data_IF_783385179411
#
_entry.id   IF_783385179411
#
_cell.length_a   1.000
_cell.length_b   1.000
_cell.length_c   1.000
_cell.angle_alpha   90.00
_cell.angle_beta   90.00
_cell.angle_gamma   90.00
#
_symmetry.space_group_name_H-M   'P 1'
#
loop_
_entity.id
_entity.type
_entity.pdbx_description
1 polymer ?
#
# COMPACT_ATOMS: atom_id res chain seq x y z
N UNK A 1 -1.02 1.04 41.66
CA UNK A 1 -1.30 0.55 40.31
C UNK A 1 -2.14 2.20 39.60
N UNK A 2 -1.52 3.17 39.32
CA UNK A 2 -2.50 4.34 38.70
C UNK A 2 -2.50 4.15 37.32
N UNK A 3 -3.90 3.72 37.30
CA UNK A 3 -4.86 3.72 35.99
C UNK A 3 -4.22 5.31 35.27
N UNK A 4 -3.33 5.21 34.19
CA UNK A 4 -2.96 6.51 33.15
C UNK A 4 -4.74 6.82 32.52
N UNK A 5 -4.87 7.92 32.75
CA UNK A 5 -5.98 8.58 32.40
C UNK A 5 -5.72 8.17 30.98
N UNK A 6 -6.17 7.24 29.99
CA UNK A 6 -6.18 7.30 29.16
C UNK A 6 -7.34 8.21 28.19
N UNK A 7 -7.43 9.05 26.99
CA UNK A 7 -8.85 9.34 26.60
C UNK A 7 -9.23 8.13 26.37
N UNK A 8 -10.69 7.63 26.39
CA UNK A 8 -11.31 6.21 26.26
C UNK A 8 -11.88 7.08 25.08
N UNK A 9 -11.66 5.87 24.32
CA UNK A 9 -12.72 5.88 22.73
C UNK A 9 -14.17 5.24 23.18
N UNK A 10 -14.96 6.07 23.69
CA UNK A 10 -15.92 5.44 23.66
C UNK A 10 -17.35 5.16 22.91
N UNK A 11 -18.26 4.14 22.98
CA UNK A 11 -18.91 3.79 21.92
C UNK A 11 -19.70 4.93 21.57
N UNK A 12 -20.15 5.61 22.11
CA UNK A 12 -21.00 7.16 22.16
C UNK A 12 -20.02 8.60 20.97
N UNK A 13 -19.06 8.29 20.82
CA UNK A 13 -18.04 8.81 19.45
C UNK A 13 -19.46 8.71 18.18
N UNK A 14 -20.20 9.53 18.32
CA UNK A 14 -21.07 9.15 16.91
C UNK A 14 -20.60 9.92 15.87
N UNK A 15 -20.75 9.23 14.36
CA UNK A 15 -20.85 9.19 13.70
C UNK A 15 -21.17 10.33 12.97
N UNK A 16 -21.89 11.31 13.32
CA UNK A 16 -22.11 12.56 13.41
C UNK A 16 -21.15 13.86 13.55
N UNK A 17 -20.16 13.72 14.13
CA UNK A 17 -19.24 14.60 14.72
C UNK A 17 -18.32 14.71 13.60
N UNK A 18 -17.69 15.94 13.60
CA UNK A 18 -16.57 16.40 12.60
C UNK A 18 -15.43 15.13 12.34
N UNK A 19 -14.77 14.46 11.77
CA UNK A 19 -13.56 14.09 11.41
C UNK A 19 -12.64 13.84 12.65
N UNK A 20 -12.48 12.54 13.42
CA UNK A 20 -11.39 12.57 14.38
C UNK A 20 -10.29 11.67 14.04
N UNK A 21 -8.71 11.90 14.73
CA UNK A 21 -8.24 10.97 14.56
C UNK A 21 -7.39 10.37 15.80
N UNK A 22 -7.83 9.00 15.84
CA UNK A 22 -7.36 8.56 17.04
C UNK A 22 -6.91 7.58 17.07
N UNK A 23 -5.36 7.88 17.44
CA UNK A 23 -4.27 6.82 17.45
C UNK A 23 -4.48 5.75 18.74
N UNK A 24 -4.65 4.88 18.23
CA UNK A 24 -4.96 3.73 19.84
C UNK A 24 -3.15 3.06 20.36
N UNK A 25 -2.96 3.89 21.40
CA UNK A 25 -1.93 3.67 22.15
C UNK A 25 -2.14 2.38 23.24
N UNK A 26 -1.19 1.66 23.65
CA UNK A 26 -1.06 0.53 24.60
C UNK A 26 -1.91 0.57 25.85
N UNK A 27 -2.65 0.14 26.16
CA UNK A 27 -3.32 0.88 27.63
C UNK A 27 -2.77 0.38 28.48
N UNK A 28 -1.95 0.03 28.93
CA UNK A 28 -0.90 -0.21 30.34
C UNK A 28 0.39 -1.17 29.43
N UNK A 29 1.19 -1.11 31.04
CA UNK A 29 2.69 -1.51 30.79
C UNK A 29 2.90 -3.03 30.34
N UNK A 30 1.85 -3.79 30.61
CA UNK A 30 1.50 -5.22 30.13
C UNK A 30 1.53 -4.97 28.76
N UNK A 31 0.67 -4.48 28.08
CA UNK A 31 0.46 -4.31 26.71
C UNK A 31 1.39 -4.16 25.96
N UNK A 32 2.30 -2.97 26.62
CA UNK A 32 3.41 -2.71 25.56
C UNK A 32 4.28 -3.90 25.29
N UNK A 33 4.48 -4.19 26.66
CA UNK A 33 5.40 -5.66 27.40
C UNK A 33 5.56 -6.48 25.65
N UNK A 34 3.97 -6.27 25.71
CA UNK A 34 3.48 -7.96 24.64
C UNK A 34 3.54 -7.39 23.52
N UNK A 35 3.94 -6.21 23.08
CA UNK A 35 3.92 -5.50 21.73
C UNK A 35 2.72 -4.69 21.28
N UNK A 36 2.11 -4.42 21.97
CA UNK A 36 0.99 -3.15 21.91
C UNK A 36 0.12 -3.54 20.48
N UNK A 37 -1.17 -2.67 20.65
CA UNK A 37 -1.81 -3.27 18.99
C UNK A 37 -2.12 -1.57 19.09
N UNK A 38 -1.64 -1.17 17.86
CA UNK A 38 -1.33 0.00 17.57
C UNK A 38 -2.58 -0.04 15.95
N UNK A 39 -3.53 1.29 16.21
CA UNK A 39 -4.07 1.49 15.04
C UNK A 39 -4.61 3.31 15.04
N UNK A 40 -4.85 3.69 13.55
CA UNK A 40 -5.43 4.80 13.50
C UNK A 40 -6.95 4.68 13.29
N UNK A 41 -7.88 5.16 13.86
CA UNK A 41 -9.21 5.15 13.52
C UNK A 41 -9.28 6.36 12.96
N UNK A 42 -10.20 7.17 11.91
CA UNK A 42 -10.61 7.97 10.89
C UNK A 42 -12.34 7.71 11.15
N UNK A 43 -12.73 8.70 12.08
CA UNK A 43 -14.41 8.59 12.06
C UNK A 43 -15.01 9.98 11.85
N UNK A 44 -15.92 9.72 11.36
CA UNK A 44 -16.45 11.29 11.45
C UNK A 44 -17.14 11.67 10.74
N UNK A 45 -17.26 12.73 9.86
CA UNK A 45 -17.53 14.06 8.53
C UNK A 45 -16.77 14.77 8.27
N UNK A 46 -15.94 14.23 6.84
CA UNK A 46 -14.67 14.97 6.75
C UNK A 46 -15.26 17.05 6.50
N UNK A 47 -14.21 17.40 7.25
CA UNK A 47 -14.27 18.95 7.38
C UNK A 47 -13.15 19.73 6.90
N UNK A 48 -13.54 20.89 6.44
CA UNK A 48 -12.19 21.81 6.18
C UNK A 48 -10.98 21.94 7.02
N UNK A 49 -9.74 21.65 5.94
CA UNK A 49 -8.78 21.35 7.35
C UNK A 49 -8.29 20.41 7.90
N UNK A 50 -9.18 19.59 8.03
CA UNK A 50 -9.44 18.16 8.65
C UNK A 50 -7.80 17.33 7.88
N UNK A 51 -7.44 17.90 6.81
CA UNK A 51 -6.05 17.24 5.97
C UNK A 51 -4.79 18.26 6.65
N UNK A 52 -4.83 19.18 6.86
CA UNK A 52 -3.81 20.02 7.91
C UNK A 52 -4.29 19.51 9.92
N UNK A 53 -5.25 19.02 9.92
CA UNK A 53 -5.24 18.41 11.67
C UNK A 53 -4.87 17.29 11.47
N UNK A 54 -5.18 16.20 9.84
CA UNK A 54 -4.34 14.84 9.95
C UNK A 54 -3.02 15.04 10.01
N UNK A 55 -2.28 16.17 9.07
CA UNK A 55 -0.51 16.39 9.17
C UNK A 55 -0.16 16.40 10.41
N UNK A 56 -0.83 17.51 11.31
CA UNK A 56 -0.28 17.49 12.80
C UNK A 56 -0.40 16.49 13.62
N UNK A 57 -1.50 15.34 13.82
CA UNK A 57 -1.67 13.97 14.28
C UNK A 57 -0.65 13.37 13.39
N UNK A 58 -0.23 13.08 12.40
CA UNK A 58 1.21 12.28 12.01
C UNK A 58 2.41 12.87 12.95
N UNK A 59 2.64 13.87 12.69
CA UNK A 59 3.80 14.73 13.70
C UNK A 59 3.86 14.92 15.23
N UNK A 60 2.62 14.38 15.31
CA UNK A 60 2.83 14.62 17.08
C UNK A 60 2.75 13.06 17.18
N UNK A 61 2.18 11.89 16.69
CA UNK A 61 2.23 11.00 17.37
C UNK A 61 3.33 9.64 16.29
N UNK A 62 3.90 9.80 15.16
CA UNK A 62 4.73 9.49 14.17
C UNK A 62 4.49 7.98 13.80
N UNK A 63 3.64 7.48 13.58
CA UNK A 63 2.88 5.84 13.37
C UNK A 63 4.20 5.22 12.71
N UNK A 64 4.67 4.23 12.63
CA UNK A 64 5.20 3.22 12.10
C UNK A 64 4.52 3.05 10.79
N UNK A 65 5.72 3.07 9.39
CA UNK A 65 4.91 2.70 8.33
C UNK A 65 3.89 1.11 8.56
N UNK A 66 3.28 0.99 7.29
CA UNK A 66 2.34 0.07 6.93
C UNK A 66 1.09 -0.21 8.51
N UNK A 67 0.98 0.43 9.02
CA UNK A 67 0.05 0.95 10.32
C UNK A 67 -1.60 1.53 9.52
N UNK A 68 -1.90 0.91 9.56
CA UNK A 68 -3.60 0.23 9.42
C UNK A 68 -4.47 1.39 10.32
N UNK A 69 -4.71 2.50 8.78
CA UNK A 69 -5.66 4.02 9.13
C UNK A 69 -7.55 3.10 8.69
N UNK A 70 -8.47 3.15 9.49
CA UNK A 70 -9.91 2.47 9.77
C UNK A 70 -10.60 3.50 9.79
N UNK A 71 -11.18 3.24 8.40
CA UNK A 71 -12.07 4.82 8.27
C UNK A 71 -13.40 4.37 8.49
N UNK A 72 -14.21 5.12 8.91
CA UNK A 72 -15.43 5.27 9.45
C UNK A 72 -16.00 6.20 8.84
N UNK A 73 -16.75 6.26 7.90
CA UNK A 73 -17.26 7.65 7.43
C UNK A 73 -18.27 7.74 6.17
N UNK A 74 -19.06 9.13 6.25
CA UNK A 74 -20.06 9.29 5.18
C UNK A 74 -19.45 10.15 4.15
N UNK A 75 -18.62 10.82 4.22
CA UNK A 75 -17.76 11.73 3.40
C UNK A 75 -17.58 13.05 4.34
N UNK A 76 -18.07 14.19 3.24
CA UNK A 76 -17.82 15.51 3.42
C UNK A 76 -17.24 16.21 2.28
N UNK A 77 -15.87 17.20 3.23
CA UNK A 77 -15.12 17.93 1.79
C UNK A 77 -14.07 17.08 1.31
N UNK A 78 -14.50 17.14 -0.18
CA UNK A 78 -13.69 16.26 -0.80
C UNK A 78 -11.73 16.67 -0.90
N UNK A 79 -11.88 17.94 -0.66
CA UNK A 79 -10.41 18.22 -0.84
C UNK A 79 -9.32 18.06 -0.25
N UNK A 80 -10.27 18.64 1.38
CA UNK A 80 -9.21 17.82 2.42
C UNK A 80 -9.44 16.07 2.98
N UNK A 81 -10.56 15.14 1.89
CA UNK A 81 -10.45 13.78 1.98
C UNK A 81 -9.06 13.75 0.95
N UNK A 82 -9.05 14.26 0.10
CA UNK A 82 -7.17 13.83 -1.03
C UNK A 82 -6.39 14.44 -0.08
N UNK A 83 -6.40 15.52 0.47
CA UNK A 83 -5.39 15.84 1.44
C UNK A 83 -4.67 14.81 2.68
N UNK A 84 -5.94 14.19 2.93
CA UNK A 84 -5.86 13.08 4.02
C UNK A 84 -4.96 12.03 3.02
N UNK A 85 -5.81 11.58 2.36
CA UNK A 85 -5.35 10.62 1.51
C UNK A 85 -3.64 10.39 1.18
N UNK A 86 -3.36 12.07 0.42
CA UNK A 86 -1.85 11.55 0.20
C UNK A 86 -1.00 11.77 0.96
N UNK A 87 -1.27 11.68 2.21
CA UNK A 87 -0.30 12.01 3.59
C UNK A 87 -0.30 10.73 4.17
N UNK A 88 -2.02 9.97 4.24
CA UNK A 88 -1.45 8.23 4.39
C UNK A 88 -0.73 7.98 3.36
N UNK A 89 -0.90 8.05 1.92
CA UNK A 89 0.11 7.66 0.79
C UNK A 89 1.63 7.79 1.11
N UNK A 90 1.89 8.95 1.76
CA UNK A 90 3.10 9.55 2.43
C UNK A 90 4.31 8.92 3.04
N UNK A 91 3.06 8.56 4.31
CA UNK A 91 3.71 8.28 5.26
C UNK A 91 3.65 6.43 5.34
N UNK A 92 2.96 5.88 4.19
CA UNK A 92 3.39 4.47 3.82
C UNK A 92 2.36 3.49 4.51
N UNK A 93 1.08 4.04 4.97
CA UNK A 93 0.13 3.89 5.67
C UNK A 93 -1.04 2.98 5.21
N UNK A 94 -1.67 1.88 5.32
CA UNK A 94 -2.60 1.41 5.12
C UNK A 94 -3.84 1.68 5.31
N UNK A 95 -4.92 0.98 4.73
CA UNK A 95 -6.60 1.82 4.84
C UNK A 95 -7.20 0.20 4.55
N UNK A 96 -8.01 0.37 5.77
CA UNK A 96 -9.41 -0.43 5.85
C UNK A 96 -10.29 0.42 6.57
N UNK A 97 -11.73 -0.43 6.39
CA UNK A 97 -13.05 0.34 6.23
C UNK A 97 -13.38 -0.45 7.65
N UNK A 98 -13.99 0.31 8.81
CA UNK A 98 -14.51 0.23 9.94
C UNK A 98 -13.76 0.92 10.89
N UNK A 99 -13.59 0.37 12.37
CA UNK A 99 -12.77 1.06 13.17
C UNK A 99 -12.99 -0.19 14.57
N UNK A 100 -11.92 0.25 15.38
CA UNK A 100 -11.40 -0.66 16.72
C UNK A 100 -12.24 0.34 17.80
N UNK A 101 -12.98 -0.56 18.20
CA UNK A 101 -14.01 0.05 19.72
C UNK A 101 -13.22 -0.79 21.12
N UNK A 102 -13.40 -0.03 22.56
CA UNK A 102 -13.31 -1.00 23.56
C UNK A 102 -14.13 -1.59 24.12
N UNK A 103 -14.19 -2.58 24.46
CA UNK A 103 -15.12 -3.44 24.51
C UNK A 103 -15.35 -2.56 26.63
N UNK A 104 -16.46 -3.02 26.81
CA UNK A 104 -16.95 -2.55 28.65
C UNK A 104 -15.64 -3.31 29.52
N UNK A 105 -14.76 -2.60 30.24
CA UNK A 105 -14.24 -3.05 30.99
C UNK A 105 -14.59 -4.21 32.13
N UNK A 106 -13.62 -5.32 32.07
CA UNK A 106 -14.68 -6.24 32.83
C UNK A 106 -13.17 -6.44 33.74
N UNK A 107 -13.08 -5.72 35.41
CA UNK A 107 -11.96 -5.73 36.72
C UNK A 107 -11.65 -7.57 36.19
N UNK A 108 -11.89 -8.19 35.98
CA UNK A 108 -11.17 -9.80 36.37
C UNK A 108 -10.47 -10.08 34.89
N UNK A 109 -9.88 -9.10 33.81
CA UNK A 109 -9.42 -9.19 32.53
C UNK A 109 -7.93 -7.85 33.11
N UNK A 110 -7.11 -8.05 32.84
CA UNK A 110 -5.68 -7.19 32.97
C UNK A 110 -5.75 -6.48 31.55
N UNK A 111 -6.72 -6.62 30.57
CA UNK A 111 -6.59 -5.62 29.36
C UNK A 111 -7.67 -5.59 28.92
N UNK A 112 -8.68 -4.24 28.70
CA UNK A 112 -9.70 -4.44 28.17
C UNK A 112 -9.90 -5.14 26.30
N UNK A 113 -10.77 -5.54 25.89
CA UNK A 113 -10.89 -5.95 24.76
C UNK A 113 -11.06 -5.58 23.54
N UNK A 114 -10.45 -4.92 22.71
CA UNK A 114 -10.59 -4.02 21.73
C UNK A 114 -11.38 -5.05 20.21
N UNK A 115 -12.89 -4.62 20.26
CA UNK A 115 -13.64 -5.44 18.81
C UNK A 115 -13.33 -4.35 17.52
N UNK A 116 -13.30 -5.29 16.59
CA UNK A 116 -13.66 -4.88 15.60
C UNK A 116 -15.06 -4.47 14.97
N UNK A 117 -15.32 -3.35 14.66
CA UNK A 117 -16.67 -2.85 14.11
C UNK A 117 -16.78 -2.38 12.66
N UNK A 118 -17.44 -3.09 12.05
CA UNK A 118 -18.00 -2.65 10.49
C UNK A 118 -18.00 -1.13 10.32
N UNK A 119 -17.83 -0.79 8.94
CA UNK A 119 -17.96 0.58 8.89
C UNK A 119 -18.61 1.06 7.59
N UNK A 120 -17.83 2.04 6.80
CA UNK A 120 -18.92 2.48 5.98
C UNK A 120 -17.92 3.26 5.85
N UNK A 121 -17.43 3.31 3.96
CA UNK A 121 -16.11 4.56 3.51
C UNK A 121 -17.06 5.07 2.21
N UNK A 122 -17.87 6.29 2.28
CA UNK A 122 -18.90 7.17 1.41
C UNK A 122 -18.08 8.19 1.38
N UNK A 123 -18.45 8.42 -0.43
CA UNK A 123 -18.21 9.83 -1.06
C UNK A 123 -16.83 10.21 -0.96
N UNK A 124 -16.46 11.32 -0.20
CA UNK A 124 -14.97 12.30 0.19
C UNK A 124 -13.84 10.82 1.16
N UNK A 125 -14.82 10.08 2.04
CA UNK A 125 -14.74 9.33 2.76
C UNK A 125 -13.16 8.33 1.36
N UNK A 126 -13.65 8.15 0.35
CA UNK A 126 -13.23 7.18 -0.80
C UNK A 126 -11.51 7.30 -1.05
N UNK A 127 -11.58 8.87 -0.77
CA UNK A 127 -10.28 9.77 -1.11
C UNK A 127 -9.32 9.29 -0.18
N UNK A 128 -9.47 9.34 1.61
CA UNK A 128 -8.56 8.79 2.26
C UNK A 128 -8.58 7.78 2.06
N UNK A 129 -9.49 6.75 1.73
CA UNK A 129 -9.14 5.44 1.58
C UNK A 129 -7.80 4.63 0.60
N UNK A 130 -8.25 5.62 -0.35
CA UNK A 130 -7.32 5.03 -1.86
C UNK A 130 -5.84 6.04 -1.34
N UNK A 131 -5.86 6.26 -0.38
CA UNK A 131 -4.13 6.79 0.35
C UNK A 131 -3.66 5.86 0.13
N UNK A 132 -4.03 4.58 1.06
CA UNK A 132 -3.55 3.65 1.20
C UNK A 132 -3.05 2.82 0.45
N UNK A 133 -1.73 2.14 1.18
CA UNK A 133 -0.15 1.55 0.11
C UNK A 133 -1.40 0.50 -0.07
N UNK A 134 -1.64 -0.57 1.40
CA UNK A 134 -2.51 -1.52 0.96
C UNK A 134 -3.90 -1.18 1.78
N UNK A 135 -4.83 -1.65 1.05
CA UNK A 135 -6.41 -1.18 0.74
C UNK A 135 -7.36 -2.69 1.14
N UNK A 136 -7.95 -2.42 2.20
CA UNK A 136 -8.61 -3.66 2.44
C UNK A 136 -10.12 -3.32 2.90
N UNK A 137 -11.13 -4.18 2.80
CA UNK A 137 -12.68 -4.05 2.84
C UNK A 137 -13.26 -5.14 4.00
N UNK A 138 -12.72 -4.83 4.93
CA UNK A 138 -13.44 -5.93 6.11
C UNK A 138 -15.02 -6.16 5.93
N UNK A 139 -14.94 -7.60 6.59
CA UNK A 139 -16.57 -8.24 5.99
C UNK A 139 -17.68 -6.92 7.21
N UNK A 140 -18.79 -6.81 6.14
CA UNK A 140 -19.68 -6.19 6.55
C UNK A 140 -19.39 -4.86 6.45
N UNK A 141 -18.40 -4.48 6.52
CA UNK A 141 -18.45 -2.95 5.90
C UNK A 141 -18.55 -2.66 4.50
N UNK A 142 -19.07 -1.06 4.57
CA UNK A 142 -19.51 -0.86 2.73
C UNK A 142 -18.95 0.03 2.29
N UNK A 143 -18.92 0.04 1.18
CA UNK A 143 -18.11 1.25 -0.06
C UNK A 143 -18.62 1.88 -0.58
N UNK A 144 -18.78 3.34 -1.01
CA UNK A 144 -19.61 3.52 -2.01
C UNK A 144 -19.32 4.99 -2.64
N UNK A 145 -19.70 5.08 -3.67
CA UNK A 145 -19.12 6.43 -4.67
C UNK A 145 -20.59 7.14 -4.96
N UNK A 146 -20.45 8.10 -5.53
CA UNK A 146 -21.12 9.19 -6.10
C UNK A 146 -20.59 10.11 -6.65
N UNK A 147 -21.42 10.80 -7.73
CA UNK A 147 -20.60 11.62 -8.55
C UNK A 147 -20.50 13.09 -7.64
N UNK A 148 -19.26 13.17 -7.73
CA UNK A 148 -18.15 14.44 -7.01
C UNK A 148 -18.79 15.80 -8.31
N UNK A 149 -18.93 16.70 -7.44
CA UNK A 149 -20.08 17.53 -7.81
C UNK A 149 -19.80 18.61 -6.36
N UNK A 150 -19.76 19.83 -7.32
CA UNK A 150 -20.13 21.17 -6.33
C UNK A 150 -21.61 20.99 -6.10
N UNK A 151 -21.70 21.44 -4.28
CA UNK A 151 -23.11 21.61 -4.10
C UNK A 151 -23.35 23.42 -4.78
N UNK A 152 -24.50 23.41 -5.55
CA UNK A 152 -25.26 23.95 -6.57
C UNK A 152 -24.00 24.84 -7.77
N UNK A 153 -24.20 24.06 -8.73
CA UNK A 153 -23.12 24.53 -10.03
C UNK A 153 -23.90 25.73 -10.22
N UNK A 154 -23.42 27.11 -9.98
CA UNK A 154 -23.54 28.06 -10.66
C UNK A 154 -22.78 28.06 -12.39
N UNK A 155 -23.04 29.05 -13.38
CA UNK A 155 -22.38 28.53 -14.16
C UNK A 155 -20.89 29.29 -14.12
N UNK A 156 -20.67 29.84 -13.25
CA UNK A 156 -19.11 31.02 -12.62
C UNK A 156 -18.44 29.69 -11.86
N UNK A 157 -18.75 28.69 -11.74
CA UNK A 157 -18.26 27.32 -10.97
C UNK A 157 -17.73 26.41 -11.73
N UNK A 158 -17.99 26.78 -13.12
CA UNK A 158 -17.38 25.42 -13.98
C UNK A 158 -16.36 25.18 -14.11
N UNK A 159 -15.14 26.17 -14.93
CA UNK A 159 -13.45 26.31 -14.49
C UNK A 159 -13.64 25.39 -12.82
N UNK A 160 -13.86 26.26 -11.75
CA UNK A 160 -13.52 25.11 -10.56
C UNK A 160 -14.04 23.61 -10.47
N UNK A 161 -15.28 23.44 -11.47
CA UNK A 161 -15.18 21.67 -11.83
C UNK A 161 -14.50 21.13 -12.81
N UNK A 162 -13.66 22.30 -13.47
CA UNK A 162 -12.50 21.25 -14.12
C UNK A 162 -11.52 21.18 -13.44
N UNK A 163 -10.95 21.89 -12.60
CA UNK A 163 -10.10 22.12 -12.03
C UNK A 163 -10.04 20.69 -10.78
N UNK A 164 -11.29 20.48 -10.40
CA UNK A 164 -11.38 19.93 -9.23
C UNK A 164 -11.67 18.64 -9.66
N UNK A 165 -12.13 18.25 -10.84
CA UNK A 165 -11.89 16.64 -11.38
C UNK A 165 -11.05 16.52 -12.36
N UNK A 166 -10.30 17.37 -12.59
CA UNK A 166 -8.69 16.80 -12.50
C UNK A 166 -7.71 16.66 -11.76
N UNK A 167 -7.98 17.19 -10.50
CA UNK A 167 -7.10 16.58 -9.12
C UNK A 167 -7.71 15.41 -8.63
N UNK A 168 -9.04 15.06 -9.12
CA UNK A 168 -9.37 13.50 -8.27
C UNK A 168 -8.65 12.73 -9.37
N UNK A 169 -8.68 12.99 -10.66
CA UNK A 169 -7.96 12.25 -11.88
C UNK A 169 -6.65 11.39 -11.61
N UNK A 170 -6.15 12.90 -11.27
CA UNK A 170 -4.48 12.78 -10.34
C UNK A 170 -4.31 12.27 -9.42
N UNK A 171 -5.29 12.41 -8.70
CA UNK A 171 -4.80 11.56 -7.18
C UNK A 171 -5.52 10.18 -7.76
N UNK A 172 -6.35 9.42 -8.21
CA UNK A 172 -7.01 8.36 -8.34
C UNK A 172 -5.84 7.71 -9.25
N UNK A 173 -5.32 8.27 -10.29
CA UNK A 173 -3.99 7.93 -10.89
C UNK A 173 -2.56 7.34 -10.09
N UNK A 174 -2.65 8.62 -9.23
CA UNK A 174 -1.01 8.20 -8.15
C UNK A 174 -1.58 7.49 -7.71
N UNK A 175 -2.43 7.06 -6.65
CA UNK A 175 -2.40 5.98 -6.25
C UNK A 175 -2.90 4.84 -6.55
N UNK A 176 -3.01 4.42 -7.96
CA UNK A 176 -2.91 3.28 -9.18
C UNK A 176 -4.35 2.29 -9.25
N UNK A 177 -5.07 3.37 -9.31
CA UNK A 177 -6.72 2.81 -9.36
C UNK A 177 -6.85 3.05 -10.75
N UNK A 178 -7.69 1.97 -11.41
CA UNK A 178 -8.49 1.97 -12.83
C UNK A 178 -9.04 3.50 -12.85
N UNK A 179 -8.70 4.14 -14.17
CA UNK A 179 -9.72 4.91 -14.58
C UNK A 179 -11.39 4.89 -14.51
N UNK A 180 -12.02 3.68 -14.78
CA UNK A 180 -13.34 3.14 -14.59
C UNK A 180 -13.44 3.33 -13.42
N UNK A 181 -12.82 3.60 -12.56
CA UNK A 181 -13.29 4.16 -10.74
C UNK A 181 -14.16 5.79 -10.91
N UNK A 182 -13.47 6.30 -11.82
CA UNK A 182 -14.04 7.64 -11.91
C UNK A 182 -15.63 8.11 -12.67
N UNK A 183 -15.32 6.94 -13.55
CA UNK A 183 -16.91 6.41 -14.93
C UNK A 183 -17.62 5.86 -13.83
N UNK A 184 -17.32 4.97 -12.60
CA UNK A 184 -18.64 4.17 -12.09
C UNK A 184 -18.66 5.74 -10.77
N UNK A 185 -18.03 6.56 -10.66
CA UNK A 185 -18.30 7.16 -9.65
C UNK A 185 -19.09 8.55 -10.22
N UNK A 186 -18.81 8.82 -11.86
CA UNK A 186 -19.71 9.81 -12.19
C UNK A 186 -20.82 9.51 -12.86
N UNK A 187 -21.12 8.45 -12.67
CA UNK A 187 -22.29 7.73 -13.21
C UNK A 187 -23.50 7.90 -12.24
N UNK A 188 -23.02 7.59 -11.01
CA UNK A 188 -23.97 7.81 -10.34
C UNK A 188 -24.58 8.93 -9.75
N UNK A 189 -26.34 9.16 -9.78
CA UNK A 189 -26.42 10.41 -9.52
C UNK A 189 -25.56 11.64 -7.94
N UNK A 190 -25.35 12.72 -7.71
CA UNK A 190 -24.93 13.12 -6.42
C UNK A 190 -25.81 12.97 -5.29
N UNK A 191 -27.35 12.79 -5.41
CA UNK A 191 -28.36 12.46 -4.59
C UNK A 191 -28.13 10.99 -3.96
N UNK A 192 -27.62 9.88 -4.75
CA UNK A 192 -27.47 8.52 -4.45
C UNK A 192 -26.15 8.38 -4.15
N UNK A 193 -26.27 7.29 -3.45
CA UNK A 193 -24.65 6.40 -3.50
C UNK A 193 -24.90 5.12 -4.29
N UNK A 194 -24.28 4.52 -4.75
CA UNK A 194 -24.07 3.40 -5.11
C UNK A 194 -22.86 2.67 -4.52
N UNK A 195 -23.56 1.12 -3.82
CA UNK A 195 -22.58 0.53 -3.31
C UNK A 195 -22.01 -0.31 -4.09
N UNK A 196 -20.81 -0.64 -3.93
CA UNK A 196 -20.03 -1.56 -4.89
C UNK A 196 -19.31 -2.21 -4.26
N UNK A 197 -19.60 -3.45 -4.57
CA UNK A 197 -19.08 -5.22 -4.33
C UNK A 197 -17.36 -4.63 -3.93
N UNK A 198 -17.39 -5.71 -3.32
CA UNK A 198 -15.57 -6.13 -3.06
C UNK A 198 -15.01 -6.93 -4.46
N UNK A 199 -16.16 -7.15 -5.21
CA UNK A 199 -15.08 -8.32 -6.60
C UNK A 199 -14.96 -7.00 -7.25
N UNK A 200 -15.90 -6.04 -7.85
CA UNK A 200 -16.06 -4.55 -8.50
C UNK A 200 -14.77 -3.88 -7.97
N UNK A 201 -14.60 -3.49 -6.69
CA UNK A 201 -13.80 -3.07 -6.15
C UNK A 201 -12.06 -3.45 -6.39
N UNK A 202 -12.06 -4.75 -6.30
CA UNK A 202 -10.71 -5.55 -6.93
C UNK A 202 -10.32 -5.29 -8.22
N UNK A 203 -11.43 -5.31 -9.20
CA UNK A 203 -11.00 -5.31 -10.78
C UNK A 203 -10.38 -3.78 -10.91
N UNK A 204 -11.39 -2.77 -10.03
CA UNK A 204 -11.03 -1.41 -10.04
C UNK A 204 -9.60 -1.29 -10.05
N UNK A 205 -8.85 -2.20 -8.84
CA UNK A 205 -7.70 -2.41 -7.74
C UNK A 205 -8.05 -0.76 -6.97
N UNK A 206 -9.05 -0.92 -6.24
CA UNK A 206 -9.60 0.13 -5.37
C UNK A 206 -9.25 -0.95 -3.75
N UNK A 207 -9.42 -2.50 -3.94
CA UNK A 207 -9.01 -3.12 -3.16
C UNK A 207 -8.21 -4.27 -3.15
N UNK A 208 -6.79 -3.93 -2.65
CA UNK A 208 -5.83 -4.79 -2.98
C UNK A 208 -5.64 -6.20 -2.23
N UNK A 209 -6.29 -6.66 -1.04
CA UNK A 209 -6.45 -7.47 -0.18
C UNK A 209 -4.78 -7.94 0.27
N UNK A 210 -3.96 -7.16 0.40
CA UNK A 210 -2.53 -7.46 0.90
C UNK A 210 -1.67 -7.58 0.07
N UNK A 211 -1.89 -7.14 -1.33
CA UNK A 211 -0.81 -7.23 -2.65
C UNK A 211 -1.16 -6.46 -3.49
N UNK A 212 -0.69 -5.42 -3.92
CA UNK A 212 -1.29 -4.50 -5.52
C UNK A 212 -0.70 -5.79 -6.59
N UNK A 213 -1.51 -5.37 -7.88
CA UNK A 213 0.00 -5.90 -8.91
C UNK A 213 0.76 -5.49 -9.17
N UNK A 214 1.51 -6.37 -9.96
CA UNK A 214 2.96 -6.11 -10.64
C UNK A 214 2.91 -4.97 -11.39
N UNK A 215 3.86 -4.19 -11.42
CA UNK A 215 3.54 -2.73 -12.49
C UNK A 215 5.21 -2.68 -13.16
N UNK A 216 5.28 -3.06 -14.30
CA UNK A 216 6.34 -3.02 -15.26
C UNK A 216 6.66 -1.73 -16.03
N UNK A 217 7.70 -1.36 -16.33
CA UNK A 217 8.01 0.04 -16.68
C UNK A 217 9.73 -0.05 -16.96
N UNK A 218 10.40 0.54 -17.91
CA UNK A 218 11.30 0.68 -19.03
C UNK A 218 12.13 2.08 -18.58
N UNK A 219 13.48 1.76 -17.44
CA UNK A 219 13.87 3.00 -17.14
C UNK A 219 15.85 3.54 -17.85
N UNK A 220 16.31 4.71 -17.92
CA UNK A 220 17.09 5.05 -18.01
C UNK A 220 17.67 5.81 -17.72
N UNK A 221 19.23 5.40 -17.08
CA UNK A 221 19.69 6.62 -16.00
C UNK A 221 21.23 6.29 -15.83
N UNK A 222 21.93 6.71 -15.84
CA UNK A 222 23.50 7.20 -16.35
C UNK A 222 24.39 6.12 -16.75
N UNK A 223 23.75 5.90 -18.42
CA UNK A 223 24.37 4.63 -18.87
C UNK A 223 23.99 3.11 -18.37
N UNK A 224 23.18 3.16 -17.80
CA UNK A 224 22.19 1.98 -17.36
C UNK A 224 21.27 2.15 -17.84
N UNK A 225 20.47 0.93 -18.17
CA UNK A 225 19.03 0.48 -18.92
C UNK A 225 18.36 -0.63 -18.32
N UNK A 226 17.27 -0.43 -18.02
CA UNK A 226 16.44 -1.96 -16.98
C UNK A 226 15.17 -1.81 -16.83
N UNK A 227 14.72 -2.55 -16.99
CA UNK A 227 13.34 -2.87 -17.10
C UNK A 227 12.66 -3.47 -15.78
N UNK A 228 11.98 -2.57 -15.14
CA UNK A 228 11.72 -2.76 -13.68
C UNK A 228 10.23 -3.02 -12.99
N UNK A 229 10.04 -4.16 -12.70
CA UNK A 229 8.58 -4.78 -12.08
C UNK A 229 9.06 -4.38 -10.49
N UNK A 230 7.34 -3.77 -10.14
CA UNK A 230 7.36 -3.14 -8.82
C UNK A 230 6.23 -3.53 -8.12
N UNK A 231 5.92 -3.99 -7.18
CA UNK A 231 4.55 -4.30 -5.89
C UNK A 231 4.78 -3.71 -4.76
N UNK A 232 3.53 -3.77 -3.88
CA UNK A 232 3.55 -3.45 -2.83
C UNK A 232 3.12 -4.71 -2.02
N UNK A 233 3.37 -4.91 -0.96
CA UNK A 233 2.84 -6.17 -0.05
C UNK A 233 3.08 -6.34 1.45
N UNK A 234 1.88 -7.35 1.81
CA UNK A 234 2.19 -7.14 3.39
C UNK A 234 3.83 -7.17 3.87
N UNK A 235 4.58 -8.18 3.06
CA UNK A 235 5.99 -8.37 3.10
C UNK A 235 6.97 -6.99 2.74
N UNK A 236 5.99 -5.93 2.44
CA UNK A 236 6.78 -5.05 2.06
C UNK A 236 7.01 -4.34 0.54
N UNK A 237 8.05 -3.24 0.45
CA UNK A 237 7.82 -2.62 -1.04
C UNK A 237 8.82 -3.72 -2.20
N UNK A 238 8.35 -4.28 -2.89
CA UNK A 238 9.50 -4.97 -3.65
C UNK A 238 9.70 -4.47 -5.14
N UNK A 239 11.18 -4.64 -5.74
CA UNK A 239 11.52 -4.23 -7.04
C UNK A 239 12.56 -5.63 -7.75
N UNK A 240 12.04 -6.12 -8.88
CA UNK A 240 13.00 -6.59 -9.67
C UNK A 240 13.32 -5.78 -11.02
N UNK A 241 14.29 -5.91 -11.46
CA UNK A 241 15.13 -5.70 -12.43
C UNK A 241 15.85 -6.24 -13.40
N UNK A 242 15.66 -6.61 -14.38
CA UNK A 242 16.06 -7.04 -15.43
C UNK A 242 17.41 -5.67 -15.94
N UNK A 243 18.39 -5.78 -15.93
CA UNK A 243 19.18 -4.70 -16.33
C UNK A 243 20.81 -5.20 -17.20
N UNK A 244 20.71 -3.55 -18.13
CA UNK A 244 22.28 -4.04 -18.65
C UNK A 244 23.21 -2.66 -18.58
N UNK A 245 24.55 -2.57 -18.48
CA UNK A 245 25.42 -1.71 -18.47
C UNK A 245 25.99 -1.73 -19.60
N UNK A 246 26.67 -0.83 -20.38
CA UNK A 246 27.37 -0.75 -21.35
C UNK A 246 29.09 -1.46 -20.44
N UNK A 247 29.28 -2.17 -21.79
CA UNK A 247 30.72 -2.69 -21.00
C UNK A 247 31.31 -3.92 -19.92
N UNK A 248 29.98 -3.82 -19.28
CA UNK A 248 29.97 -4.82 -18.07
C UNK A 248 28.73 -6.03 -18.60
N UNK A 249 27.42 -5.91 -19.20
CA UNK A 249 26.90 -6.91 -19.87
C UNK A 249 25.34 -6.32 -19.14
N UNK A 250 24.65 -7.79 -18.66
CA UNK A 250 23.12 -7.92 -18.18
C UNK A 250 23.54 -8.07 -16.37
N UNK A 251 22.54 -7.52 -15.30
CA UNK A 251 22.79 -7.69 -14.30
C UNK A 251 20.73 -7.90 -13.95
N UNK A 252 21.26 -8.77 -12.75
CA UNK A 252 19.32 -8.56 -12.00
C UNK A 252 20.12 -7.61 -11.07
N UNK A 253 18.49 -7.13 -10.73
CA UNK A 253 18.45 -6.54 -9.39
C UNK A 253 17.21 -6.46 -8.26
N UNK A 254 17.25 -6.81 -7.52
CA UNK A 254 15.94 -6.57 -6.44
C UNK A 254 16.32 -5.51 -5.35
N UNK A 255 15.50 -4.54 -4.89
CA UNK A 255 15.13 -4.27 -3.81
C UNK A 255 13.81 -4.82 -3.06
N UNK A 256 14.19 -4.83 -1.69
CA UNK A 256 13.34 -5.59 -0.55
C UNK A 256 13.43 -4.99 0.71
N UNK A 257 12.27 -4.24 0.62
CA UNK A 257 11.98 -3.50 1.83
C UNK A 257 12.38 -4.82 3.10
N UNK A 258 13.40 -4.13 4.06
CA UNK A 258 13.85 -5.40 5.08
C UNK A 258 12.96 -5.70 6.04
N UNK A 259 12.18 -4.68 6.40
CA UNK A 259 10.89 -4.69 7.32
C UNK A 259 11.68 -5.45 9.12
N UNK A 260 12.51 -4.60 9.40
CA UNK A 260 14.06 -4.81 10.10
C UNK A 260 14.57 -6.14 10.29
N UNK A 261 14.78 -6.75 8.83
CA UNK A 261 15.02 -7.92 8.53
C UNK A 261 16.87 -8.15 8.00
N UNK A 262 17.17 -6.96 8.11
CA UNK A 262 18.70 -6.87 7.40
C UNK A 262 19.56 -7.56 7.64
N UNK A 263 19.54 -8.30 8.79
CA UNK A 263 20.57 -9.22 9.38
C UNK A 263 20.44 -10.56 8.47
N UNK A 264 19.59 -10.91 8.57
CA UNK A 264 19.19 -11.83 7.55
C UNK A 264 19.10 -12.13 6.53
N UNK A 265 18.57 -10.89 5.81
CA UNK A 265 18.80 -10.76 3.83
C UNK A 265 20.11 -10.37 4.06
N UNK A 266 21.07 -9.88 4.82
CA UNK A 266 22.64 -9.62 4.36
C UNK A 266 23.30 -11.02 4.41
N UNK A 267 22.64 -11.18 5.72
CA UNK A 267 23.81 -12.72 5.90
C UNK A 267 23.39 -14.33 5.59
N UNK A 268 22.10 -14.71 5.37
CA UNK A 268 21.42 -15.85 5.23
C UNK A 268 22.60 -16.41 4.00
N UNK A 269 23.17 -17.59 3.54
CA UNK A 269 23.97 -18.24 2.84
C UNK A 269 23.56 -18.67 1.35
N UNK A 270 21.88 -18.62 1.10
CA UNK A 270 21.59 -18.71 -0.24
C UNK A 270 21.02 -17.67 -0.58
N UNK A 271 21.00 -17.15 -2.29
CA UNK A 271 20.83 -16.31 -2.91
C UNK A 271 20.04 -16.84 -4.49
N UNK A 272 18.43 -17.34 -4.41
CA UNK A 272 18.38 -18.01 -5.87
C UNK A 272 17.03 -16.83 -6.56
N UNK A 273 17.58 -16.59 -7.89
CA UNK A 273 16.43 -15.91 -8.57
C UNK A 273 15.58 -16.97 -8.40
N UNK A 274 14.20 -16.98 -8.70
CA UNK A 274 13.19 -17.74 -9.16
C UNK A 274 12.01 -17.05 -10.14
N UNK A 275 12.11 -17.97 -11.03
CA UNK A 275 10.87 -17.76 -12.67
C UNK A 275 9.97 -18.80 -12.55
N UNK A 276 9.13 -18.72 -13.16
CA UNK A 276 7.71 -19.25 -13.66
C UNK A 276 7.30 -19.79 -11.94
N UNK A 277 6.93 -19.39 -11.21
CA UNK A 277 6.46 -19.90 -9.62
C UNK A 277 7.25 -20.86 -9.32
N UNK A 278 8.75 -20.69 -9.60
CA UNK A 278 10.16 -21.30 -8.42
C UNK A 278 10.26 -22.53 -9.61
N UNK A 279 9.68 -22.68 -10.67
CA UNK A 279 10.07 -23.97 -11.86
C UNK A 279 11.26 -23.74 -12.26
N UNK A 280 12.07 -22.79 -11.96
CA UNK A 280 13.39 -22.32 -12.49
C UNK A 280 14.12 -21.63 -11.51
N UNK A 281 15.17 -22.54 -11.05
CA UNK A 281 15.84 -21.38 -10.12
C UNK A 281 17.62 -20.92 -10.65
N UNK A 282 18.09 -20.01 -10.19
CA UNK A 282 19.89 -19.74 -10.70
C UNK A 282 20.00 -19.26 -9.41
N UNK A 283 20.70 -19.91 -8.70
CA UNK A 283 21.74 -19.76 -7.45
C UNK A 283 22.55 -18.40 -8.12
N UNK A 284 22.61 -17.37 -7.57
CA UNK A 284 23.27 -16.66 -7.33
C UNK A 284 24.56 -16.28 -6.38
N UNK A 285 24.59 -17.12 -5.58
CA UNK A 285 24.60 -17.21 -3.86
C UNK A 285 25.83 -16.41 -3.79
N UNK A 286 26.66 -16.55 -4.84
CA UNK A 286 28.43 -16.68 -4.37
C UNK A 286 28.73 -15.74 -5.89
N UNK A 287 27.49 -14.94 -6.17
CA UNK A 287 27.70 -13.65 -7.82
C UNK A 287 27.25 -12.72 -7.41
N UNK A 288 26.15 -12.15 -6.80
CA UNK A 288 25.13 -11.86 -6.02
C UNK A 288 26.09 -10.97 -4.93
N UNK A 289 26.25 -9.31 -4.52
CA UNK A 289 26.59 -8.68 -3.76
C UNK A 289 24.97 -8.03 -3.01
N UNK A 290 25.03 -7.83 -1.84
CA UNK A 290 23.90 -7.84 -1.09
C UNK A 290 24.27 -6.45 0.26
N UNK A 291 23.36 -5.22 -0.01
CA UNK A 291 23.99 -3.93 0.95
C UNK A 291 22.68 -3.41 1.03
N UNK A 292 22.56 -2.02 2.46
CA UNK A 292 21.47 -1.35 2.95
C UNK A 292 21.85 -0.20 1.76
N UNK A 293 20.80 0.25 1.66
CA UNK A 293 20.15 1.59 1.29
C UNK A 293 18.94 2.06 1.93
N UNK A 294 18.79 3.03 2.97
CA UNK A 294 17.85 3.17 4.25
C UNK A 294 16.87 2.14 4.86
N UNK A 295 15.82 2.15 4.20
CA UNK A 295 14.59 1.01 4.81
C UNK A 295 14.91 -0.50 3.66
N UNK A 296 15.59 -0.21 2.58
CA UNK A 296 16.01 -1.66 1.79
C UNK A 296 17.17 -2.31 2.07
N UNK A 297 17.01 -3.23 1.62
CA UNK A 297 18.23 -4.30 1.19
C UNK A 297 18.09 -4.58 -0.58
N UNK A 298 19.52 -4.29 -0.76
CA UNK A 298 19.54 -4.33 -2.52
C UNK A 298 20.55 -6.06 -3.10
N UNK A 299 19.61 -6.95 -3.91
CA UNK A 299 20.55 -7.77 -4.46
C UNK A 299 21.11 -7.03 -5.73
N UNK A 300 22.38 -7.72 -6.19
CA UNK A 300 22.57 -6.98 -6.88
C UNK A 300 23.91 -8.03 -7.44
N UNK A 301 23.16 -8.80 -8.93
CA UNK A 301 24.23 -10.05 -9.31
C UNK A 301 24.18 -9.56 -10.90
N UNK A 302 25.63 -10.08 -12.03
CA UNK A 302 26.10 -10.09 -13.15
C UNK A 302 25.14 -11.65 -13.56
N UNK A 303 24.45 -11.45 -14.62
CA UNK A 303 23.99 -12.94 -15.02
C UNK A 303 24.35 -13.09 -16.57
N UNK A 304 24.31 -14.06 -16.98
CA UNK A 304 24.60 -14.08 -18.29
C UNK A 304 23.88 -13.99 -18.89
N UNK A 305 24.55 -13.86 -20.52
CA UNK A 305 23.04 -13.62 -21.76
C UNK A 305 21.97 -14.64 -21.97
N UNK A 306 22.23 -15.95 -21.67
CA UNK A 306 21.11 -16.92 -21.37
C UNK A 306 20.00 -16.79 -20.24
N UNK A 307 21.14 -16.28 -19.10
CA UNK A 307 20.56 -15.73 -18.10
C UNK A 307 19.13 -14.94 -18.10
N UNK A 308 19.57 -13.69 -18.93
CA UNK A 308 19.00 -12.79 -19.05
C UNK A 308 17.91 -12.89 -20.50
N UNK A 309 17.86 -14.03 -21.37
CA UNK A 309 17.24 -14.47 -21.89
C UNK A 309 15.80 -14.97 -21.22
N UNK A 310 16.46 -16.16 -20.70
CA UNK A 310 15.57 -16.40 -20.11
C UNK A 310 14.18 -15.82 -18.75
N UNK A 311 14.88 -14.81 -18.23
CA UNK A 311 14.22 -13.68 -17.58
C UNK A 311 13.06 -12.93 -18.10
N UNK A 312 13.93 -12.72 -19.28
CA UNK A 312 12.96 -11.61 -20.18
C UNK A 312 11.52 -12.46 -20.97
N UNK A 313 12.12 -13.77 -20.46
CA UNK A 313 10.52 -14.64 -21.03
C UNK A 313 9.69 -15.78 -20.32
N UNK A 314 10.01 -15.22 -18.82
CA UNK A 314 9.35 -15.67 -17.72
C UNK A 314 7.98 -15.19 -17.75
N UNK A 315 7.30 -15.74 -16.96
CA UNK A 315 5.85 -15.41 -16.59
C UNK A 315 5.93 -14.72 -15.27
N UNK A 316 6.91 -15.42 -14.59
CA UNK A 316 7.29 -14.64 -13.19
C UNK A 316 8.20 -14.76 -12.90
N UNK A 317 8.80 -13.29 -11.92
CA UNK A 317 10.34 -13.18 -11.72
C UNK A 317 9.86 -13.33 -9.80
N UNK A 318 10.90 -13.70 -9.11
CA UNK A 318 11.33 -13.75 -7.87
C UNK A 318 12.86 -13.40 -7.40
N UNK A 319 13.23 -13.33 -5.86
CA UNK A 319 14.57 -13.79 -5.37
C UNK A 319 14.47 -13.77 -4.19
N UNK A 320 14.82 -14.87 -3.52
CA UNK A 320 15.08 -16.28 -2.35
C UNK A 320 16.15 -15.71 -1.55
N UNK A 321 16.01 -15.11 -0.33
CA UNK A 321 16.92 -15.29 0.58
C UNK A 321 16.63 -16.37 1.46
N UNK A 322 17.60 -17.29 1.84
CA UNK A 322 17.09 -18.24 2.42
C UNK A 322 18.59 -19.47 3.40
N UNK A 323 18.33 -19.36 4.67
CA UNK A 323 19.40 -20.04 5.47
C UNK A 323 19.98 -20.91 5.22
N UNK A 324 19.52 -21.96 4.14
CA UNK A 324 20.05 -22.82 3.76
C UNK A 324 19.26 -23.37 2.70
N UNK A 325 19.52 -24.49 1.43
CA UNK A 325 18.84 -24.23 0.05
C UNK A 325 17.60 -24.89 0.64
N UNK A 326 17.62 -26.15 1.27
CA UNK A 326 16.26 -27.10 1.75
C UNK A 326 15.22 -26.23 2.68
N UNK A 327 15.23 -24.62 2.83
CA UNK A 327 14.85 -24.04 3.72
C UNK A 327 13.13 -24.10 3.14
N UNK A 328 12.20 -24.61 4.12
CA UNK A 328 10.88 -24.09 3.57
C UNK A 328 10.21 -22.61 3.34
N UNK A 329 11.21 -22.08 4.24
CA UNK A 329 10.83 -20.36 3.88
C UNK A 329 11.90 -19.69 3.58
N UNK A 330 11.63 -18.26 3.43
CA UNK A 330 12.65 -17.52 2.58
C UNK A 330 12.22 -15.98 2.49
N UNK A 331 13.06 -15.20 2.86
CA UNK A 331 12.90 -13.79 2.73
C UNK A 331 13.02 -13.41 1.09
N UNK A 332 12.79 -12.09 0.97
CA UNK A 332 12.65 -12.00 -0.43
C UNK A 332 11.72 -11.41 -1.34
N UNK A 333 11.25 -11.94 -2.85
CA UNK A 333 10.01 -11.43 -3.39
C UNK A 333 9.82 -12.71 -3.61
N UNK A 334 8.52 -13.06 -3.37
CA UNK A 334 7.36 -14.05 -3.72
C UNK A 334 7.58 -13.57 -5.63
N UNK A 335 7.28 -14.61 -6.19
CA UNK A 335 7.07 -14.23 -7.91
C UNK A 335 5.95 -13.32 -8.11
N UNK A 336 6.74 -12.51 -8.56
CA UNK A 336 5.73 -11.20 -9.25
C UNK A 336 5.76 -11.50 -10.88
N UNK A 337 4.13 -11.54 -11.28
CA UNK A 337 3.61 -11.75 -12.31
C UNK A 337 4.23 -10.60 -13.29
N UNK A 338 4.58 -11.46 -14.68
CA UNK A 338 5.26 -10.02 -15.84
C UNK A 338 4.02 -10.01 -16.76
N UNK A 339 2.84 -10.03 -16.58
CA UNK A 339 1.55 -9.41 -16.89
C UNK A 339 1.67 -7.98 -17.18
N UNK A 340 1.68 -7.46 -18.24
CA UNK A 340 1.91 -6.13 -18.22
C UNK A 340 3.46 -5.93 -19.14
N UNK A 341 4.09 -6.58 -18.32
CA UNK A 341 5.84 -6.69 -18.76
C UNK A 341 6.34 -7.60 -19.76
N UNK A 342 5.70 -8.02 -19.85
CA UNK A 342 6.21 -9.21 -21.63
C UNK A 342 7.17 -8.37 -22.53
N UNK A 343 5.82 -7.60 -23.51
CA UNK A 343 6.96 -7.07 -24.37
C UNK A 343 8.05 -6.34 -24.03
N UNK A 344 8.18 -5.25 -22.71
CA UNK A 344 9.37 -4.56 -21.70
C UNK A 344 10.68 -5.26 -22.38
N UNK A 345 10.25 -6.37 -21.43
CA UNK A 345 11.14 -6.94 -20.59
C UNK A 345 11.67 -8.27 -22.18
N UNK A 346 11.00 -8.43 -23.00
CA UNK A 346 11.25 -9.52 -24.40
C UNK A 346 12.05 -8.16 -24.85
N UNK A 347 11.24 -7.29 -25.51
CA UNK A 347 11.99 -5.89 -26.59
C UNK A 347 13.56 -5.29 -25.57
N UNK A 348 13.50 -5.37 -24.43
CA UNK A 348 14.96 -5.07 -23.46
C UNK A 348 15.81 -6.26 -23.74
N UNK A 349 15.85 -7.29 -23.79
CA UNK A 349 16.24 -8.32 -23.61
C UNK A 349 17.30 -8.16 -25.53
N UNK A 350 16.25 -7.92 -26.25
CA UNK A 350 16.59 -7.95 -27.90
C UNK A 350 17.30 -7.06 -28.21
N UNK A 351 17.32 -5.94 -27.36
CA UNK A 351 17.84 -4.61 -27.43
C UNK A 351 19.26 -4.52 -27.62
N UNK A 352 19.97 -5.42 -26.50
CA UNK A 352 20.98 -5.58 -25.79
C UNK A 352 21.78 -6.97 -26.04
N UNK A 353 21.06 -7.53 -26.43
CA UNK A 353 21.68 -9.10 -26.79
C UNK A 353 22.72 -9.56 -27.94
N UNK A 354 23.17 -8.81 -28.57
CA UNK A 354 23.81 -8.39 -30.21
C UNK A 354 25.42 -8.69 -29.68
#
# INVERSE_FOLDING_TARGET
MALLNLPFFNSDQTLAGDMDFHYTEPQNELEKMLGGFFCINAVGTIEHGDDVKFSKFLDDHEPPPHMVVYIDSAGGNLEAGIGIGRKIRQYGLWTDVGRYLLEPPDPSRPLVLRKRVSGRCMSAATMVYLGGRLRFLSEGSRFGVHRFSFKDPLPEHIGKSQELSAKIASFVSDMRVSPEFLELSSATDAKEIDLVSELRLKELRVVTGGQTDAIWTVQARGGIMYVRGERDSIYGRHKVMLGFIKDAGFFFSAVIEAQNRFEELTGFGVVEITLNGEDIKFDISDECERFTIGTDVHVFAKISNDQARIISESESIGVQVKFVREAPTFLGIGAMDTEGGVEQLSTFYHSFSK
#
